data_IF_407423244459
#
_entry.id   IF_407423244459
#
_cell.length_a   1.000
_cell.length_b   1.000
_cell.length_c   1.000
_cell.angle_alpha   90.00
_cell.angle_beta   90.00
_cell.angle_gamma   90.00
#
_symmetry.space_group_name_H-M   'P 1'
#
loop_
_entity.id
_entity.type
_entity.pdbx_description
1 polymer ?
#
# COMPACT_ATOMS: atom_id res chain seq x y z
N UNK A 1 -11.27 -6.61 14.56
CA UNK A 1 -11.07 -6.64 12.99
C UNK A 1 -10.64 -5.30 12.27
N UNK A 2 -9.21 -4.37 12.35
CA UNK A 2 -9.70 -3.18 12.11
C UNK A 2 -9.15 -3.10 10.11
N UNK A 3 -9.65 -1.60 9.99
CA UNK A 3 -8.76 -1.69 8.59
C UNK A 3 -8.00 -0.64 8.52
N UNK A 4 -6.90 -0.71 7.72
CA UNK A 4 -5.31 -0.19 7.58
C UNK A 4 -5.53 0.16 5.99
N UNK A 5 -5.29 1.67 6.28
CA UNK A 5 -4.93 2.36 4.77
C UNK A 5 -3.82 2.24 4.57
N UNK A 6 -3.09 2.25 3.46
CA UNK A 6 -1.73 1.98 3.05
C UNK A 6 -1.40 2.72 1.84
N UNK A 7 0.51 3.85 1.95
CA UNK A 7 0.97 3.40 0.70
C UNK A 7 2.15 2.85 0.71
N UNK A 8 2.67 2.59 -0.48
CA UNK A 8 4.01 1.55 -0.27
C UNK A 8 4.78 2.14 -1.64
N UNK A 9 5.78 2.94 -1.77
CA UNK A 9 6.79 3.10 -2.72
C UNK A 9 7.18 2.17 -3.38
N UNK A 10 7.76 1.82 -4.57
CA UNK A 10 7.87 0.45 -5.14
C UNK A 10 8.66 0.88 -6.55
N UNK A 11 10.19 0.34 -6.67
CA UNK A 11 10.83 0.01 -7.74
C UNK A 11 9.79 -0.35 -9.02
N UNK A 12 9.60 0.41 -10.05
CA UNK A 12 8.84 0.60 -11.84
C UNK A 12 9.33 -1.17 -11.61
N UNK A 13 8.68 -1.85 -11.95
CA UNK A 13 8.73 -2.97 -12.51
C UNK A 13 9.40 -2.96 -14.14
N UNK A 14 9.28 -1.89 -14.75
CA UNK A 14 9.58 -1.82 -16.10
C UNK A 14 10.90 -1.02 -16.35
N UNK A 15 11.35 -0.09 -15.29
CA UNK A 15 12.27 0.54 -15.45
C UNK A 15 13.48 0.65 -14.78
N UNK A 16 13.20 -0.47 -13.38
CA UNK A 16 14.05 0.00 -11.64
C UNK A 16 14.59 1.13 -11.53
N UNK A 17 14.02 2.39 -12.07
CA UNK A 17 14.77 3.62 -11.82
C UNK A 17 14.03 4.91 -11.31
N UNK A 18 12.29 4.58 -11.97
CA UNK A 18 11.21 5.27 -11.74
C UNK A 18 10.31 4.55 -10.43
N UNK A 19 10.23 5.45 -9.45
CA UNK A 19 9.54 5.21 -8.23
C UNK A 19 7.83 5.35 -8.36
N UNK A 20 7.19 3.99 -8.22
CA UNK A 20 5.81 3.49 -8.77
C UNK A 20 5.32 4.20 -7.05
N UNK A 21 4.27 4.46 -7.06
CA UNK A 21 3.05 4.32 -5.59
C UNK A 21 2.20 3.51 -6.06
N UNK A 22 2.00 2.13 -4.96
CA UNK A 22 0.63 1.71 -4.45
C UNK A 22 -0.19 1.95 -3.95
N UNK A 23 -1.63 2.48 -3.75
CA UNK A 23 -2.13 2.58 -2.31
C UNK A 23 -3.68 1.82 -2.03
N UNK A 24 -3.59 1.68 -0.85
CA UNK A 24 -4.88 0.63 -0.87
C UNK A 24 -5.09 0.59 0.47
N UNK A 25 -6.23 -1.02 1.01
CA UNK A 25 -6.94 -0.74 2.10
C UNK A 25 -6.55 -2.27 2.60
N UNK A 26 -6.23 -2.96 3.56
CA UNK A 26 -6.48 -3.84 4.59
C UNK A 26 -7.28 -4.34 5.31
N UNK A 27 -7.75 -5.62 5.34
CA UNK A 27 -8.59 -5.82 6.88
C UNK A 27 -7.30 -6.17 7.88
N UNK A 28 -6.76 -6.33 9.16
CA UNK A 28 -6.15 -7.26 9.60
C UNK A 28 -6.62 -6.82 11.17
N UNK A 29 -6.15 -7.88 12.16
CA UNK A 29 -5.93 -7.50 13.59
C UNK A 29 -5.11 -6.72 14.08
N UNK A 30 -4.01 -6.22 13.51
CA UNK A 30 -2.61 -5.63 14.25
C UNK A 30 -2.26 -4.88 12.59
N UNK A 31 -1.18 -3.98 12.96
CA UNK A 31 -0.41 -3.23 11.96
C UNK A 31 0.40 -4.54 11.67
N UNK A 32 1.27 -5.39 12.04
CA UNK A 32 2.34 -6.11 11.92
C UNK A 32 1.63 -7.28 11.09
N UNK A 33 0.49 -7.88 10.96
CA UNK A 33 -0.51 -8.85 9.88
C UNK A 33 -1.19 -7.66 9.36
N UNK A 34 -1.14 -6.42 9.09
CA UNK A 34 -1.59 -6.06 7.76
C UNK A 34 -0.51 -5.70 6.80
N UNK A 35 0.93 -4.74 7.52
CA UNK A 35 2.26 -5.15 6.73
C UNK A 35 2.30 -6.44 6.10
N UNK A 36 2.29 -8.04 7.32
CA UNK A 36 2.61 -8.92 6.33
C UNK A 36 1.80 -9.52 4.93
N UNK A 37 0.59 -8.90 5.01
CA UNK A 37 -0.67 -9.08 3.70
C UNK A 37 -0.59 -8.39 2.85
N UNK A 38 0.59 -6.87 2.93
CA UNK A 38 1.02 -6.11 1.96
C UNK A 38 2.12 -6.53 1.11
N UNK A 39 2.87 -6.94 2.14
CA UNK A 39 3.90 -7.49 1.98
C UNK A 39 4.23 -8.77 0.87
N UNK A 40 3.02 -9.37 0.93
CA UNK A 40 2.57 -10.94 0.24
C UNK A 40 2.28 -10.56 -1.32
N UNK A 41 1.99 -9.39 -1.55
CA UNK A 41 1.06 -8.75 -2.47
C UNK A 41 1.91 -7.70 -3.59
N UNK A 42 3.46 -7.29 -2.46
CA UNK A 42 3.83 -6.06 -3.29
C UNK A 42 5.82 -6.80 -3.23
N UNK A 43 6.97 -7.39 -3.60
CA UNK A 43 7.46 -7.62 -3.53
C UNK A 43 8.54 -6.94 -2.81
N UNK A 44 8.56 -7.44 -1.45
CA UNK A 44 9.63 -6.64 -0.32
C UNK A 44 10.79 -6.25 -0.84
N UNK A 45 11.30 -6.66 -1.87
CA UNK A 45 12.72 -6.63 -2.20
C UNK A 45 13.01 -5.52 -2.64
N UNK A 46 11.48 -4.86 -3.37
CA UNK A 46 11.75 -3.75 -4.87
C UNK A 46 10.54 -2.71 -3.99
N UNK A 47 10.43 -2.64 -2.38
CA UNK A 47 8.87 -2.00 -2.01
C UNK A 47 10.23 -1.24 -0.60
N UNK A 48 9.63 0.25 -0.05
CA UNK A 48 10.13 0.95 0.56
C UNK A 48 9.33 1.95 0.72
N UNK A 49 9.19 3.04 1.63
CA UNK A 49 8.46 3.73 2.16
C UNK A 49 6.82 3.17 2.52
N UNK A 50 7.09 2.05 3.21
CA UNK A 50 5.67 1.61 3.80
C UNK A 50 4.90 2.84 4.63
N UNK A 51 3.78 3.24 4.31
CA UNK A 51 2.92 3.98 5.02
C UNK A 51 1.96 3.71 5.83
N UNK A 52 1.55 3.08 6.85
CA UNK A 52 -0.05 2.60 6.94
C UNK A 52 -0.08 3.48 8.07
N UNK A 53 -1.64 3.60 8.04
CA UNK A 53 -2.80 4.31 9.32
C UNK A 53 -3.91 2.85 9.53
N UNK A 54 -4.40 3.17 10.87
CA UNK A 54 -5.79 2.34 11.16
C UNK A 54 -6.79 3.64 11.17
N UNK A 55 -8.08 3.27 9.59
CA UNK A 55 -8.91 3.99 9.84
C UNK A 55 -9.84 4.03 10.92
N UNK A 56 -10.43 4.72 11.28
CA UNK A 56 -11.67 4.71 12.56
C UNK A 56 -12.61 5.11 11.77
N UNK A 57 -13.89 4.81 12.32
CA UNK A 57 -14.99 4.96 12.08
C UNK A 57 -15.37 6.68 11.95
N UNK A 58 -15.85 7.13 10.38
CA UNK A 58 -15.84 8.27 9.53
C UNK A 58 -14.25 8.77 9.42
N UNK A 59 -13.32 8.28 9.43
CA UNK A 59 -12.63 8.56 8.81
C UNK A 59 -12.47 8.56 7.14
N UNK A 60 -12.11 9.78 6.71
CA UNK A 60 -12.08 10.25 5.29
C UNK A 60 -10.81 10.17 4.87
N UNK A 61 -10.16 8.80 4.22
CA UNK A 61 -8.70 8.81 3.60
C UNK A 61 -9.01 9.43 2.33
N UNK A 62 -8.34 10.60 2.35
CA UNK A 62 -7.53 11.37 1.03
C UNK A 62 -6.79 10.38 0.58
N UNK A 63 -7.05 9.93 -0.91
CA UNK A 63 -5.66 9.35 -1.24
C UNK A 63 -5.48 9.92 -2.97
N UNK A 64 -3.94 10.58 -2.79
CA UNK A 64 -3.49 10.87 -3.82
C UNK A 64 -3.33 9.65 -4.68
N UNK A 65 -4.20 9.06 -4.80
CA UNK A 65 -4.36 7.74 -5.90
C UNK A 65 -3.83 8.74 -7.56
N UNK A 66 -2.53 8.29 -7.94
CA UNK A 66 -2.39 8.20 -9.54
C UNK A 66 -2.50 7.14 -9.65
N UNK A 67 -3.71 6.74 -10.97
CA UNK A 67 -3.79 5.21 -11.37
C UNK A 67 -2.53 5.26 -11.75
N UNK A 68 -2.11 3.94 -11.37
CA UNK A 68 -0.93 2.68 -11.93
C UNK A 68 -1.87 2.02 -13.12
N UNK A 69 -2.39 2.55 -14.28
CA UNK A 69 -2.72 1.94 -15.29
C UNK A 69 -3.35 0.72 -15.50
N UNK A 70 -4.85 0.50 -14.75
CA UNK A 70 -5.16 -1.12 -14.71
C UNK A 70 -5.07 -1.18 -15.95
N UNK A 71 -4.15 -2.61 -16.42
CA UNK A 71 -3.93 -3.91 -17.37
C UNK A 71 -5.48 -4.48 -17.30
N UNK A 72 -6.07 -5.07 -18.72
CA UNK A 72 -7.03 -5.81 -18.41
C UNK A 72 -6.18 -7.49 -18.57
#
# INVERSE_FOLDING_TARGET
MKIWYFTVKHEHWRSGTTVAMTAGVVKAASEDEAEAIIFKNVSPANAFDLHLTELKADDTCLTDYIPAAVFK
#
